data_IF_873090851402
#
_entry.id   IF_873090851402
#
_cell.length_a   1.000
_cell.length_b   1.000
_cell.length_c   1.000
_cell.angle_alpha   90.00
_cell.angle_beta   90.00
_cell.angle_gamma   90.00
#
_symmetry.space_group_name_H-M   'P 1'
#
loop_
_entity.id
_entity.type
_entity.pdbx_description
1 polymer ?
#
# COMPACT_ATOMS: atom_id res chain seq x y z
N UNK A 1 -14.36 22.47 -22.84
CA UNK A 1 -13.76 23.53 -21.03
C UNK A 1 -14.90 22.73 -20.25
N UNK A 2 -14.02 21.72 -19.45
CA UNK A 2 -14.81 21.11 -17.82
C UNK A 2 -13.81 21.82 -16.92
N UNK A 3 -15.18 22.37 -15.95
CA UNK A 3 -14.14 23.07 -14.78
C UNK A 3 -14.21 22.04 -13.55
N UNK A 4 -12.90 21.05 -13.58
CA UNK A 4 -12.87 20.36 -12.60
C UNK A 4 -11.62 21.46 -11.58
N UNK A 5 -12.55 21.67 -10.63
CA UNK A 5 -11.48 22.74 -9.37
C UNK A 5 -10.49 21.74 -8.86
N UNK A 6 -8.88 22.68 -9.30
CA UNK A 6 -8.18 21.91 -8.70
C UNK A 6 -8.68 23.03 -7.28
N UNK A 7 -8.39 21.81 -6.60
CA UNK A 7 -8.92 22.00 -4.77
C UNK A 7 -7.39 22.32 -4.04
N UNK A 8 -7.72 23.23 -3.76
CA UNK A 8 -5.87 23.71 -3.47
C UNK A 8 -5.19 22.87 -2.54
N UNK A 9 -5.69 21.75 -1.92
CA UNK A 9 -5.02 20.11 -1.01
C UNK A 9 -4.25 19.07 -2.81
N UNK A 10 -4.29 19.70 -3.59
CA UNK A 10 -4.47 18.76 -4.77
C UNK A 10 -2.52 19.30 -6.03
N UNK A 11 -2.82 21.03 -5.07
CA UNK A 11 -1.35 21.11 -5.29
C UNK A 11 -0.43 21.45 -4.68
N UNK A 12 -0.58 20.52 -3.16
CA UNK A 12 0.51 20.01 -2.92
C UNK A 12 1.06 18.98 -2.96
N UNK A 13 2.39 18.80 -3.08
CA UNK A 13 3.23 17.78 -4.09
C UNK A 13 3.26 17.21 -2.61
N UNK A 14 1.86 15.69 -2.22
CA UNK A 14 2.47 14.88 -0.60
C UNK A 14 3.61 14.18 -0.87
N UNK A 15 4.36 13.80 -2.13
CA UNK A 15 5.62 12.65 -2.45
C UNK A 15 6.09 13.31 -2.03
N UNK A 16 6.72 14.53 -1.88
CA UNK A 16 8.02 15.50 -1.40
C UNK A 16 7.76 15.73 -0.47
N UNK A 17 7.61 15.24 0.93
CA UNK A 17 7.85 16.28 1.96
C UNK A 17 9.09 16.95 2.69
N UNK A 18 10.22 16.04 1.95
CA UNK A 18 11.44 16.70 2.38
C UNK A 18 11.73 18.17 2.49
N UNK A 19 10.80 18.69 1.82
CA UNK A 19 11.35 20.11 1.59
C UNK A 19 10.38 20.50 2.35
N UNK A 20 9.43 20.16 3.53
CA UNK A 20 9.12 21.22 4.63
C UNK A 20 9.70 21.74 5.67
N UNK A 21 11.21 21.39 5.68
CA UNK A 21 11.96 22.07 6.94
C UNK A 21 12.26 23.32 6.75
N UNK A 22 11.71 24.22 5.80
CA UNK A 22 11.75 25.56 5.50
C UNK A 22 10.34 26.47 6.42
N UNK A 23 9.74 25.75 6.33
CA UNK A 23 7.98 25.90 6.43
C UNK A 23 7.80 25.57 7.97
N UNK A 24 8.46 24.95 8.58
CA UNK A 24 8.22 23.79 10.07
C UNK A 24 9.21 24.93 11.31
N UNK A 25 8.48 25.19 11.80
CA UNK A 25 8.98 26.25 13.07
C UNK A 25 9.57 25.08 14.02
N UNK A 26 11.11 25.98 14.77
CA UNK A 26 11.77 25.12 15.21
C UNK A 26 11.74 24.13 16.41
N UNK A 27 10.27 24.14 16.94
CA UNK A 27 9.59 23.27 18.09
C UNK A 27 9.37 21.99 18.05
N UNK A 28 9.26 21.76 16.37
CA UNK A 28 8.22 20.63 15.93
C UNK A 28 9.63 20.52 14.62
N UNK A 29 10.89 20.60 14.12
CA UNK A 29 11.25 19.72 13.86
C UNK A 29 12.14 18.37 14.35
N UNK A 30 12.40 18.02 15.57
CA UNK A 30 12.04 16.85 15.94
C UNK A 30 11.14 16.16 15.96
N UNK A 31 9.57 16.44 15.66
CA UNK A 31 8.82 15.55 15.69
C UNK A 31 8.78 14.61 14.14
N UNK A 32 9.45 16.20 13.44
CA UNK A 32 8.83 16.34 11.69
C UNK A 32 10.51 15.29 11.23
N UNK A 33 11.40 15.13 11.80
CA UNK A 33 12.39 14.63 11.99
C UNK A 33 12.28 13.19 12.09
N UNK A 34 11.07 12.02 12.56
CA UNK A 34 10.60 10.66 12.74
C UNK A 34 9.88 10.97 12.10
N UNK A 35 8.80 11.57 11.15
CA UNK A 35 8.08 11.41 9.79
C UNK A 35 8.84 10.87 8.62
N UNK A 36 9.98 12.02 8.55
CA UNK A 36 11.02 11.92 7.29
C UNK A 36 11.49 10.47 6.99
N UNK A 37 11.87 10.15 8.70
CA UNK A 37 12.73 8.92 8.37
C UNK A 37 11.43 7.55 8.07
N UNK A 38 10.49 7.83 8.38
CA UNK A 38 9.04 6.73 8.03
C UNK A 38 8.82 7.15 6.04
N UNK A 39 8.54 8.22 5.88
CA UNK A 39 8.80 8.47 4.30
C UNK A 39 9.87 8.14 3.63
N UNK A 40 11.39 8.43 3.81
CA UNK A 40 12.38 7.80 3.63
C UNK A 40 12.45 5.88 3.26
N UNK A 41 11.89 5.60 4.59
CA UNK A 41 11.72 4.26 5.03
C UNK A 41 10.84 3.76 3.88
N UNK A 42 9.82 4.77 3.63
CA UNK A 42 8.71 3.98 2.75
C UNK A 42 8.80 4.18 1.61
N UNK A 43 9.76 5.13 0.98
CA UNK A 43 10.62 5.38 -0.13
C UNK A 43 11.65 4.31 -0.69
N UNK A 44 12.38 4.15 0.06
CA UNK A 44 12.78 2.82 0.08
C UNK A 44 12.65 1.29 0.38
N UNK A 45 11.77 1.20 0.92
CA UNK A 45 11.71 -0.36 1.24
C UNK A 45 10.47 -0.48 1.24
N UNK A 46 9.07 0.60 1.01
CA UNK A 46 7.52 0.63 0.83
C UNK A 46 7.70 -0.70 -0.32
N UNK A 47 7.89 -0.27 -1.49
CA UNK A 47 7.56 -0.68 -2.53
C UNK A 47 7.77 -2.48 -2.98
N UNK A 48 8.90 -2.68 -1.99
CA UNK A 48 9.60 -4.26 -1.68
C UNK A 48 8.84 -4.95 -0.88
N UNK A 49 8.24 -4.09 0.13
CA UNK A 49 7.04 -5.10 1.29
C UNK A 49 5.81 -5.19 0.24
N UNK A 50 5.83 -4.28 -0.10
CA UNK A 50 4.01 -4.37 -0.88
C UNK A 50 4.17 -5.20 -1.77
N UNK A 51 4.93 -5.51 -2.53
CA UNK A 51 5.66 -6.15 -3.65
C UNK A 51 5.62 -7.79 -3.22
N UNK A 52 6.10 -7.93 -2.07
CA UNK A 52 6.14 -9.37 -1.63
C UNK A 52 4.73 -9.63 -0.66
N UNK A 53 4.17 -8.91 -0.13
CA UNK A 53 2.93 -9.27 0.46
C UNK A 53 1.73 -9.50 -0.69
N UNK A 54 1.92 -8.69 -1.91
CA UNK A 54 1.49 -8.80 -2.87
C UNK A 54 1.12 -10.27 -3.24
N UNK A 55 2.33 -10.73 -3.42
CA UNK A 55 2.95 -12.16 -3.72
C UNK A 55 2.47 -12.95 -3.07
N UNK A 56 2.47 -12.68 -1.82
CA UNK A 56 2.03 -14.19 -1.00
C UNK A 56 0.62 -13.83 -1.29
N UNK A 57 -0.29 -13.04 -1.24
CA UNK A 57 -1.60 -12.97 -1.35
C UNK A 57 -2.06 -13.77 -2.80
N UNK A 58 -1.49 -13.10 -4.02
CA UNK A 58 -1.50 -13.67 -5.25
C UNK A 58 -1.32 -15.29 -4.89
N UNK A 59 -0.36 -16.05 -4.60
CA UNK A 59 -0.10 -17.24 -3.67
C UNK A 59 -1.06 -17.89 -2.97
N UNK A 60 -1.60 -17.21 -2.11
CA UNK A 60 -2.50 -17.83 -1.27
C UNK A 60 -3.80 -18.13 -1.99
N UNK A 61 -4.06 -16.92 -3.00
CA UNK A 61 -5.57 -16.73 -3.50
C UNK A 61 -5.58 -17.76 -4.90
N UNK A 62 -4.39 -18.21 -5.48
CA UNK A 62 -4.16 -19.08 -6.34
C UNK A 62 -4.66 -20.30 -5.72
N UNK A 63 -3.83 -21.05 -4.57
CA UNK A 63 -3.81 -22.18 -3.94
C UNK A 63 -5.57 -22.21 -3.74
N UNK A 64 -6.42 -21.20 -3.18
CA UNK A 64 -7.43 -21.19 -2.45
C UNK A 64 -8.40 -21.73 -3.69
N UNK A 65 -8.57 -21.19 -5.00
CA UNK A 65 -8.79 -21.55 -6.00
C UNK A 65 -8.77 -22.62 -6.68
N UNK A 66 -7.53 -23.28 -6.58
CA UNK A 66 -7.09 -24.66 -7.43
C UNK A 66 -7.48 -25.96 -6.72
N UNK A 67 -7.91 -25.44 -5.16
CA UNK A 67 -8.51 -26.01 -4.07
C UNK A 67 -9.39 -26.26 -4.48
N UNK A 68 -10.29 -24.73 -4.39
CA UNK A 68 -11.89 -24.92 -4.91
C UNK A 68 -12.81 -25.54 -5.78
N UNK A 69 -11.46 -25.34 -6.78
CA UNK A 69 -12.06 -26.23 -8.30
C UNK A 69 -11.67 -27.51 -8.19
N UNK A 70 -10.69 -27.96 -7.50
CA UNK A 70 -10.70 -29.48 -7.18
C UNK A 70 -12.19 -29.98 -6.47
N UNK A 71 -12.47 -29.78 -5.61
CA UNK A 71 -13.30 -29.76 -4.57
C UNK A 71 -14.94 -29.46 -5.07
N UNK A 72 -14.79 -28.89 -5.94
CA UNK A 72 -16.62 -28.64 -7.17
C UNK A 72 -16.26 -29.84 -7.95
N UNK A 73 -15.22 -30.32 -8.28
CA UNK A 73 -15.00 -31.20 -9.31
C UNK A 73 -14.71 -32.46 -8.73
N UNK A 74 -14.22 -33.17 -7.41
CA UNK A 74 -13.84 -34.32 -7.00
C UNK A 74 -14.48 -34.38 -5.51
N UNK A 75 -15.15 -33.25 -5.39
CA UNK A 75 -15.54 -33.38 -3.59
C UNK A 75 -16.73 -33.78 -3.67
N UNK A 76 -17.22 -34.04 -3.96
CA UNK A 76 -19.20 -34.84 -4.17
C UNK A 76 -18.64 -36.45 -3.63
N UNK A 77 -17.95 -36.80 -3.61
CA UNK A 77 -17.31 -38.50 -3.32
C UNK A 77 -17.25 -37.93 -1.82
N UNK A 78 -17.33 -37.19 -1.20
CA UNK A 78 -16.62 -37.05 0.30
C UNK A 78 -17.82 -36.60 1.20
N UNK A 79 -19.37 -36.09 0.23
CA UNK A 79 -20.64 -35.60 1.05
C UNK A 79 -21.54 -37.44 0.95
N UNK A 80 -20.96 -38.36 0.28
CA UNK A 80 -22.05 -39.53 0.31
C UNK A 80 -21.26 -40.84 0.98
N UNK A 81 -20.68 -40.56 1.64
CA UNK A 81 -20.01 -41.62 2.75
C UNK A 81 -20.11 -40.70 4.78
#
# INVERSE_FOLDING_TARGET
MSSSRDAPEDRVDTTDVGGLDEVIPEPFVPVWRRIELVQEFRETHGDTYVTVLEGLTAIVLALGYVWWVYLYFFGSGVAAI
#
